data_IF_989181569375
#
_entry.id   IF_989181569375
#
_cell.length_a   1.000
_cell.length_b   1.000
_cell.length_c   1.000
_cell.angle_alpha   90.00
_cell.angle_beta   90.00
_cell.angle_gamma   90.00
#
_symmetry.space_group_name_H-M   'P 1'
#
loop_
_entity.id
_entity.type
_entity.pdbx_description
1 polymer ?
#
# COMPACT_ATOMS: atom_id res chain seq x y z
N UNK A 1 21.75 -4.38 4.86
CA UNK A 1 20.94 -2.55 5.45
C UNK A 1 20.69 -3.22 6.99
N UNK A 2 21.04 -3.61 7.82
CA UNK A 2 21.38 -2.95 9.49
C UNK A 2 22.94 -2.45 9.11
N UNK A 3 23.66 -3.22 8.42
CA UNK A 3 25.09 -3.06 8.50
C UNK A 3 24.98 -1.19 8.46
N UNK A 4 24.18 -0.89 7.18
CA UNK A 4 24.14 0.83 7.01
C UNK A 4 23.73 1.26 7.32
N UNK A 5 22.45 0.76 8.64
CA UNK A 5 22.03 2.05 9.70
C UNK A 5 23.12 2.12 10.75
N UNK A 6 23.63 1.04 11.10
CA UNK A 6 24.21 1.13 12.11
C UNK A 6 25.85 2.36 12.16
N UNK A 7 25.97 2.27 10.48
CA UNK A 7 26.88 3.16 10.62
C UNK A 7 26.53 4.62 10.17
N UNK A 8 25.19 4.59 9.90
CA UNK A 8 24.80 5.90 9.75
C UNK A 8 24.54 6.57 11.11
N UNK A 9 23.75 5.61 12.41
CA UNK A 9 22.81 6.07 13.55
C UNK A 9 23.58 5.09 14.52
N UNK A 10 24.14 6.17 15.71
CA UNK A 10 24.63 5.60 17.07
C UNK A 10 24.06 5.68 17.96
N UNK A 11 23.65 4.60 18.76
CA UNK A 11 23.00 4.52 20.12
C UNK A 11 22.85 3.60 20.28
N UNK A 12 23.21 3.52 22.06
CA UNK A 12 23.37 2.94 22.89
C UNK A 12 22.63 1.49 22.95
N UNK A 13 21.17 1.59 22.55
CA UNK A 13 20.40 0.40 22.41
C UNK A 13 19.96 -0.27 21.07
N UNK A 14 20.48 -0.10 19.72
CA UNK A 14 20.10 0.09 18.62
C UNK A 14 19.78 -1.75 18.22
N UNK A 15 20.41 -2.45 19.23
CA UNK A 15 19.94 -3.93 18.41
C UNK A 15 18.36 -4.30 18.89
N UNK A 16 18.38 -3.51 20.31
CA UNK A 16 16.62 -4.45 21.09
C UNK A 16 15.52 -3.55 19.97
N UNK A 17 15.83 -2.24 19.05
CA UNK A 17 15.44 -1.86 17.88
C UNK A 17 15.45 -2.06 16.95
N UNK A 18 16.20 -3.09 16.25
CA UNK A 18 16.70 -3.85 15.19
C UNK A 18 15.23 -4.26 14.59
N UNK A 19 14.38 -4.97 14.90
CA UNK A 19 13.36 -5.58 13.73
C UNK A 19 12.36 -4.73 13.88
N UNK A 20 11.98 -3.64 14.56
CA UNK A 20 10.90 -2.38 14.87
C UNK A 20 11.74 -1.68 13.64
N UNK A 21 12.70 -1.10 13.23
CA UNK A 21 13.62 -0.18 12.34
C UNK A 21 13.38 -0.94 11.01
N UNK A 22 14.31 -2.23 10.58
CA UNK A 22 13.78 -3.29 9.82
C UNK A 22 13.01 -3.47 9.07
N UNK A 23 11.49 -3.64 9.95
CA UNK A 23 10.24 -3.54 9.79
C UNK A 23 9.44 -2.39 9.13
N UNK A 24 9.82 -1.32 9.71
CA UNK A 24 9.74 0.03 9.12
C UNK A 24 10.17 0.30 8.03
N UNK A 25 11.41 0.12 7.70
CA UNK A 25 12.08 0.62 6.61
C UNK A 25 11.52 -0.39 5.68
N UNK A 26 11.14 -1.46 5.79
CA UNK A 26 10.29 -2.75 4.79
C UNK A 26 9.16 -2.08 4.56
N UNK A 27 8.05 -1.51 5.20
CA UNK A 27 7.04 -1.09 4.62
C UNK A 27 7.18 0.05 4.20
N UNK A 28 7.83 0.94 4.70
CA UNK A 28 7.93 2.44 3.60
C UNK A 28 8.83 2.44 2.34
N UNK A 29 9.16 1.20 2.20
CA UNK A 29 9.73 0.72 0.72
C UNK A 29 8.31 -0.06 0.07
N UNK A 30 7.83 -0.56 0.59
CA UNK A 30 6.48 -1.24 -0.03
C UNK A 30 5.33 -0.12 -0.48
N UNK A 31 5.38 0.80 0.94
CA UNK A 31 4.18 2.31 0.55
C UNK A 31 4.84 3.05 -0.67
N UNK A 32 5.97 3.12 -0.74
CA UNK A 32 6.81 3.99 -1.36
C UNK A 32 6.74 3.30 -3.25
N UNK A 33 6.76 2.06 -3.36
CA UNK A 33 6.76 1.01 -4.74
C UNK A 33 4.90 1.00 -4.51
N UNK A 34 4.22 1.16 -4.09
CA UNK A 34 2.99 0.62 -4.47
C UNK A 34 2.43 2.30 -4.79
N UNK A 35 2.72 3.25 -4.66
CA UNK A 35 2.53 4.38 -5.18
C UNK A 35 2.96 5.21 -6.12
N UNK A 36 4.18 4.03 -6.66
CA UNK A 36 5.16 4.67 -8.26
C UNK A 36 3.81 3.87 -8.95
N UNK A 37 3.48 2.07 -8.78
CA UNK A 37 2.87 1.83 -9.60
C UNK A 37 1.59 2.14 -9.68
N UNK A 38 0.37 2.85 -8.17
CA UNK A 38 -0.80 3.57 -8.69
C UNK A 38 -0.56 4.50 -9.95
N UNK A 39 0.23 5.16 -9.71
CA UNK A 39 0.66 6.85 -10.16
C UNK A 39 1.11 6.75 -11.81
N UNK A 40 2.04 5.48 -12.16
CA UNK A 40 2.90 5.87 -13.24
C UNK A 40 2.56 4.09 -14.06
N UNK A 41 2.52 3.45 -13.51
CA UNK A 41 2.00 2.13 -14.61
C UNK A 41 0.92 1.43 -14.23
N UNK A 42 -0.10 1.77 -13.21
CA UNK A 42 -1.87 1.17 -13.30
C UNK A 42 -2.44 1.67 -14.26
N UNK A 43 -2.96 0.72 -15.56
CA UNK A 43 -3.66 0.54 -16.37
C UNK A 43 -3.11 1.56 -17.31
N UNK A 44 -1.78 1.61 -17.80
CA UNK A 44 -0.70 1.74 -18.70
C UNK A 44 0.04 0.56 -19.58
N UNK A 45 -0.27 0.69 -20.28
CA UNK A 45 1.07 -0.27 -21.44
C UNK A 45 2.57 0.02 -20.83
N UNK A 46 2.95 -1.22 -20.46
CA UNK A 46 4.79 -1.21 -20.11
C UNK A 46 5.37 -0.06 -20.78
N UNK A 47 4.94 0.28 -22.17
CA UNK A 47 6.53 1.40 -22.72
C UNK A 47 6.07 2.47 -22.42
N UNK A 48 4.76 3.05 -22.16
CA UNK A 48 3.93 4.13 -21.48
C UNK A 48 4.51 4.17 -20.20
N UNK A 49 4.53 3.29 -19.50
CA UNK A 49 5.03 3.13 -18.10
C UNK A 49 6.27 4.11 -17.85
N UNK A 50 7.28 3.15 -18.22
CA UNK A 50 8.78 2.94 -19.03
C UNK A 50 8.94 4.67 -19.21
N UNK A 51 8.38 5.50 -20.25
CA UNK A 51 8.52 6.93 -20.47
C UNK A 51 8.01 7.38 -19.43
N UNK A 52 7.40 7.66 -18.55
CA UNK A 52 6.75 8.32 -17.20
C UNK A 52 7.17 7.91 -16.22
N UNK A 53 8.56 8.40 -16.18
CA UNK A 53 9.46 8.08 -15.05
C UNK A 53 9.23 9.75 -14.26
N UNK A 54 9.19 8.79 -13.00
CA UNK A 54 9.56 9.78 -11.39
C UNK A 54 10.94 10.57 -11.45
N UNK A 55 10.88 11.66 -11.36
CA UNK A 55 11.85 12.74 -10.23
C UNK A 55 12.04 11.86 -9.63
N UNK A 56 13.73 11.69 -9.33
CA UNK A 56 14.22 11.72 -8.30
C UNK A 56 14.74 9.48 -8.52
N UNK A 57 13.79 8.74 -9.20
CA UNK A 57 14.37 7.30 -9.19
C UNK A 57 15.33 7.24 -10.41
N UNK A 58 16.57 6.42 -10.24
CA UNK A 58 17.19 6.22 -11.10
C UNK A 58 16.71 5.55 -12.30
N UNK A 59 17.19 5.68 -13.22
CA UNK A 59 16.31 5.04 -14.80
C UNK A 59 16.74 3.14 -14.50
N UNK A 60 17.84 2.91 -14.20
CA UNK A 60 18.22 1.52 -13.87
C UNK A 60 17.25 0.89 -12.87
N UNK A 61 16.85 1.68 -11.48
CA UNK A 61 15.69 0.92 -10.72
C UNK A 61 14.14 0.84 -11.66
N UNK A 62 13.95 2.34 -11.85
CA UNK A 62 12.46 2.67 -12.23
C UNK A 62 12.23 1.08 -13.72
N UNK A 63 13.16 1.10 -14.60
CA UNK A 63 13.39 -0.34 -15.85
C UNK A 63 13.44 -1.82 -15.09
N UNK A 64 13.72 -1.97 -13.78
CA UNK A 64 13.41 -2.89 -13.19
C UNK A 64 12.45 -3.00 -12.61
N UNK A 65 12.19 -1.97 -12.05
CA UNK A 65 10.47 -2.27 -10.93
C UNK A 65 9.32 -2.45 -11.98
N UNK A 66 9.52 -2.14 -13.14
CA UNK A 66 8.65 -1.78 -14.34
C UNK A 66 8.48 -3.41 -14.87
N UNK A 67 9.58 -3.39 -15.55
CA UNK A 67 9.93 -5.11 -15.99
C UNK A 67 9.89 -6.05 -15.60
N UNK A 68 10.67 -6.03 -13.98
CA UNK A 68 10.75 -7.33 -13.60
C UNK A 68 9.45 -7.48 -12.12
N UNK A 69 9.76 -6.29 -11.50
CA UNK A 69 8.75 -6.26 -10.27
C UNK A 69 7.45 -6.49 -10.56
N UNK A 70 6.76 -4.97 -11.20
CA UNK A 70 5.56 -5.11 -11.16
C UNK A 70 4.65 -5.93 -12.12
N UNK A 71 5.99 -6.37 -13.11
CA UNK A 71 5.22 -7.33 -14.41
C UNK A 71 5.33 -8.83 -13.55
N UNK A 72 5.90 -9.35 -12.46
CA UNK A 72 6.05 -10.66 -11.52
C UNK A 72 4.47 -11.16 -11.40
N UNK A 73 4.60 -12.19 -12.04
CA UNK A 73 3.04 -13.08 -11.11
C UNK A 73 3.13 -13.00 -10.12
N UNK A 74 3.84 -13.05 -9.06
CA UNK A 74 3.82 -13.04 -7.85
C UNK A 74 3.20 -11.35 -6.88
N UNK A 75 3.74 -10.58 -7.97
CA UNK A 75 3.32 -9.54 -7.52
C UNK A 75 1.70 -9.06 -8.13
N UNK A 76 1.25 -9.36 -9.08
CA UNK A 76 0.26 -9.48 -9.74
C UNK A 76 -1.27 -10.15 -8.96
N UNK A 77 -0.70 -11.18 -8.56
CA UNK A 77 -1.41 -11.94 -8.12
C UNK A 77 -1.59 -11.27 -6.55
N UNK A 78 -0.76 -11.02 -5.90
CA UNK A 78 -0.75 -10.27 -4.49
C UNK A 78 -2.09 -9.12 -4.44
N UNK A 79 -1.13 -8.25 -5.90
CA UNK A 79 -2.20 -6.69 -5.98
C UNK A 79 -3.77 -7.31 -6.53
N UNK A 80 -4.19 -8.36 -7.25
CA UNK A 80 -5.43 -8.47 -7.35
C UNK A 80 -5.69 -9.15 -6.57
N UNK A 81 -5.54 -10.00 -5.59
CA UNK A 81 -6.24 -10.65 -4.25
C UNK A 81 -6.68 -9.27 -3.29
N UNK A 82 -5.41 -8.52 -2.86
CA UNK A 82 -5.71 -6.64 -2.28
C UNK A 82 -6.85 -6.08 -2.83
N UNK A 83 -7.13 -5.87 -4.12
CA UNK A 83 -8.15 -5.25 -5.01
C UNK A 83 -9.36 -5.96 -4.70
N UNK A 84 -9.38 -7.41 -4.80
CA UNK A 84 -10.47 -8.18 -4.34
C UNK A 84 -10.80 -7.94 -2.58
N UNK A 85 -9.78 -8.26 -1.85
CA UNK A 85 -10.32 -8.05 -0.80
C UNK A 85 -10.54 -6.81 -0.07
N UNK A 86 -10.41 -5.57 -0.55
CA UNK A 86 -10.91 -4.31 -0.80
C UNK A 86 -12.62 -4.36 -1.19
N UNK A 87 -12.43 -4.70 -2.14
CA UNK A 87 -13.84 -4.42 -2.98
C UNK A 87 -15.06 -5.44 -1.93
N UNK A 88 -14.17 -6.20 -1.70
CA UNK A 88 -15.29 -6.96 -0.46
C UNK A 88 -15.05 -5.80 1.15
N UNK A 89 -14.68 -4.92 0.86
CA UNK A 89 -14.89 -4.52 2.11
C UNK A 89 -16.13 -3.36 2.29
N UNK A 90 -17.36 -4.12 3.22
CA UNK A 90 -18.91 -3.53 3.33
C UNK A 90 -18.84 -2.52 4.16
N UNK A 91 -17.69 -2.39 4.60
CA UNK A 91 -17.72 -0.98 5.68
C UNK A 91 -16.62 -0.07 5.26
N UNK A 92 -16.74 1.61 4.77
CA UNK A 92 -15.88 2.22 5.05
C UNK A 92 -14.92 2.53 6.45
N UNK A 93 -13.87 2.26 5.95
CA UNK A 93 -12.88 2.63 7.43
C UNK A 93 -12.90 4.49 8.05
N UNK A 94 -13.61 4.73 7.00
CA UNK A 94 -13.67 6.06 7.44
C UNK A 94 -15.49 6.24 7.54
N UNK A 95 -16.57 5.69 8.05
CA UNK A 95 -17.39 6.17 8.47
C UNK A 95 -17.14 7.40 9.45
N UNK A 96 -17.35 8.74 8.71
CA UNK A 96 -17.26 9.67 9.75
C UNK A 96 -17.31 9.68 11.15
N UNK A 97 -17.34 11.31 11.50
CA UNK A 97 -17.54 11.30 12.92
C UNK A 97 -19.03 10.38 13.66
N UNK A 98 -19.77 10.10 13.00
CA UNK A 98 -20.79 8.97 13.05
C UNK A 98 -20.29 7.84 14.11
N UNK A 99 -20.59 7.24 14.92
CA UNK A 99 -20.40 6.38 15.85
C UNK A 99 -21.09 5.26 15.18
N UNK A 100 -20.10 4.12 15.30
CA UNK A 100 -21.12 2.38 14.79
C UNK A 100 -22.50 2.38 15.19
N UNK A 101 -22.63 2.68 16.26
CA UNK A 101 -23.98 2.69 16.84
C UNK A 101 -25.06 2.84 16.40
N UNK A 102 -25.09 4.69 15.51
CA UNK A 102 -25.99 5.67 15.17
C UNK A 102 -26.02 4.81 13.49
N UNK A 103 -25.02 4.23 12.88
CA UNK A 103 -25.34 3.60 11.50
C UNK A 103 -26.48 2.22 11.90
N UNK A 104 -25.70 1.32 12.89
CA UNK A 104 -27.19 0.19 12.83
C UNK A 104 -28.34 0.78 13.81
N UNK A 105 -28.81 2.02 14.11
CA UNK A 105 -29.97 2.07 14.30
C UNK A 105 -30.18 3.00 13.56
N UNK A 106 -29.44 3.72 12.12
CA UNK A 106 -30.37 4.33 10.98
C UNK A 106 -30.71 3.38 10.09
N UNK A 107 -29.67 1.80 9.91
CA UNK A 107 -30.28 0.34 8.84
C UNK A 107 -31.87 -0.05 9.40
N UNK A 108 -31.52 0.08 10.81
CA UNK A 108 -32.95 -1.28 11.75
C UNK A 108 -34.18 -0.06 11.68
N UNK A 109 -34.12 1.23 11.83
CA UNK A 109 -34.83 2.27 11.72
C UNK A 109 -35.44 2.30 10.40
N UNK A 110 -34.19 2.05 9.48
CA UNK A 110 -35.08 1.90 8.09
C UNK A 110 -35.63 0.96 7.21
N UNK A 111 -34.82 -0.41 7.93
CA UNK A 111 -35.48 -1.78 7.10
C UNK A 111 -36.97 -1.88 7.77
N UNK A 112 -37.34 -1.04 9.14
CA UNK A 112 -38.57 -1.64 9.85
C UNK A 112 -39.65 -0.91 9.01
N UNK A 113 -38.45 0.60 8.41
CA UNK A 113 -40.00 1.53 7.85
C UNK A 113 -40.18 1.22 6.39
N UNK A 114 -39.52 -0.09 5.80
CA UNK A 114 -39.97 -1.08 4.58
C UNK A 114 -40.68 -2.39 4.80
N UNK A 115 -41.03 -2.52 5.82
CA UNK A 115 -41.85 -3.75 6.22
C UNK A 115 -43.24 -3.55 7.41
N UNK A 116 -43.32 -1.79 7.33
CA UNK A 116 -44.72 -1.58 7.56
C UNK A 116 -45.35 -1.04 6.15
#
# INVERSE_FOLDING_TARGET
MWAIVKDKFDSDDMNSHRDHVLGWMKESWNKWRGQLHEKYVKGKPIQEALKNMPKGVEKKQWEWLVKEHFTSKNYQERSNRNTINRAKLKMLHHIGSKPIREIIYQKVLSLNLFLS
#
